data_IF_381973451623
#
_entry.id   IF_381973451623
#
_cell.length_a   1.000
_cell.length_b   1.000
_cell.length_c   1.000
_cell.angle_alpha   90.00
_cell.angle_beta   90.00
_cell.angle_gamma   90.00
#
_symmetry.space_group_name_H-M   'P 1'
#
loop_
_entity.id
_entity.type
_entity.pdbx_description
1 polymer ?
#
# COMPACT_ATOMS: atom_id res chain seq x y z
N UNK A 1 15.78 1.15 -7.93
CA UNK A 1 14.50 1.80 -6.88
C UNK A 1 15.55 2.24 -5.43
N UNK A 2 14.31 3.40 -5.27
CA UNK A 2 15.55 4.14 -3.39
C UNK A 2 14.37 3.81 -2.87
N UNK A 3 15.20 3.03 -1.12
CA UNK A 3 14.15 3.03 -0.57
C UNK A 3 14.65 3.72 0.85
N UNK A 4 13.56 4.04 1.24
CA UNK A 4 13.80 4.73 2.54
C UNK A 4 12.92 3.99 3.50
N UNK A 5 13.69 4.13 4.98
CA UNK A 5 13.02 3.37 6.37
C UNK A 5 13.35 4.62 7.20
N UNK A 6 11.65 5.19 7.52
CA UNK A 6 11.84 5.87 8.81
C UNK A 6 11.19 6.07 9.66
N UNK A 7 11.74 5.82 10.86
CA UNK A 7 11.18 5.51 12.16
C UNK A 7 10.11 6.55 12.78
N UNK A 8 8.79 6.45 13.67
CA UNK A 8 7.92 7.08 13.93
C UNK A 8 7.64 6.61 14.87
N UNK A 9 6.97 7.38 15.93
CA UNK A 9 6.65 7.13 17.09
C UNK A 9 5.60 5.94 17.26
N UNK A 10 4.34 5.66 16.29
CA UNK A 10 3.30 5.26 15.99
C UNK A 10 3.82 3.74 15.20
N UNK A 11 4.75 4.04 14.26
CA UNK A 11 4.67 3.25 12.87
C UNK A 11 6.42 3.17 12.61
N UNK A 12 6.81 2.57 11.26
CA UNK A 12 7.82 2.69 10.64
C UNK A 12 7.16 2.76 9.90
N UNK A 13 7.85 3.60 8.45
CA UNK A 13 7.66 3.86 7.06
C UNK A 13 8.30 3.91 6.22
N UNK A 14 8.12 3.00 5.31
CA UNK A 14 8.95 2.92 3.80
C UNK A 14 8.36 3.74 2.52
N UNK A 15 9.35 4.46 2.21
CA UNK A 15 9.19 4.98 1.34
C UNK A 15 10.03 4.39 0.01
N UNK A 16 9.36 4.45 -1.06
CA UNK A 16 9.69 3.63 -2.41
C UNK A 16 9.66 4.28 -3.21
N UNK A 17 11.01 4.57 -4.12
CA UNK A 17 10.83 5.71 -5.08
C UNK A 17 11.34 4.78 -6.58
N UNK A 18 10.72 4.91 -7.62
CA UNK A 18 11.36 4.91 -9.13
C UNK A 18 11.79 5.91 -9.52
N UNK A 19 12.89 5.98 -9.79
CA UNK A 19 13.75 7.51 -9.79
C UNK A 19 13.90 7.47 -11.84
N UNK A 20 13.47 6.24 -12.36
CA UNK A 20 13.47 6.25 -13.67
C UNK A 20 12.13 6.21 -14.09
N UNK A 21 11.34 6.12 -13.53
CA UNK A 21 9.93 6.19 -13.90
C UNK A 21 8.84 7.25 -12.99
N UNK A 22 9.54 8.17 -12.66
CA UNK A 22 9.03 9.16 -11.56
C UNK A 22 7.73 8.68 -10.97
N UNK A 23 7.80 7.72 -10.11
CA UNK A 23 7.07 7.25 -8.86
C UNK A 23 7.36 6.94 -7.94
N UNK A 24 6.19 6.75 -7.03
CA UNK A 24 6.51 6.73 -5.76
C UNK A 24 5.30 5.72 -4.71
N UNK A 25 5.87 5.14 -4.09
CA UNK A 25 4.57 4.73 -3.20
C UNK A 25 5.13 4.26 -1.43
N UNK A 26 4.46 4.10 -0.58
CA UNK A 26 4.21 4.48 0.75
C UNK A 26 4.00 3.33 1.46
N UNK A 27 4.50 2.76 2.60
CA UNK A 27 4.22 1.44 3.39
C UNK A 27 4.29 2.20 5.02
N UNK A 28 2.90 1.94 5.77
CA UNK A 28 3.05 2.17 6.85
C UNK A 28 3.00 0.82 7.65
N UNK A 29 4.25 0.63 8.64
CA UNK A 29 4.09 -0.57 9.64
C UNK A 29 3.66 0.21 10.80
N UNK A 30 2.84 -0.37 11.45
CA UNK A 30 2.16 -0.38 12.91
C UNK A 30 3.18 -0.70 13.76
N UNK A 31 3.04 0.09 14.78
CA UNK A 31 4.59 -0.92 15.72
C UNK A 31 3.54 -1.34 16.95
N UNK A 32 3.49 -2.04 18.01
CA UNK A 32 2.36 -2.70 18.85
C UNK A 32 1.92 -1.73 19.69
N UNK A 33 0.61 -1.59 19.80
CA UNK A 33 -0.27 -0.91 20.57
C UNK A 33 -1.43 -0.31 20.10
N UNK A 34 -2.31 0.27 20.79
CA UNK A 34 -3.65 0.92 20.82
C UNK A 34 -3.50 1.22 19.34
N UNK A 35 -2.76 1.53 18.82
CA UNK A 35 -2.94 2.58 17.10
C UNK A 35 -2.78 1.09 16.18
N UNK A 36 -1.99 0.26 16.42
CA UNK A 36 -2.57 -0.85 15.42
C UNK A 36 -3.44 -1.49 15.57
N UNK A 37 -3.62 -1.95 16.86
CA UNK A 37 -5.47 -2.24 17.32
C UNK A 37 -6.52 -1.88 16.53
N UNK A 38 -6.71 -0.53 16.78
CA UNK A 38 -7.54 0.13 16.38
C UNK A 38 -7.36 0.31 14.59
N UNK A 39 -6.60 0.42 13.82
CA UNK A 39 -6.61 0.67 12.72
C UNK A 39 -6.05 -0.71 11.55
N UNK A 40 -5.33 -1.67 12.33
CA UNK A 40 -5.04 -2.90 11.29
C UNK A 40 -5.43 -3.79 12.56
N UNK A 41 -6.61 -4.34 12.27
CA UNK A 41 -7.46 -5.49 12.39
C UNK A 41 -7.60 -6.33 11.28
N UNK A 42 -6.98 -6.16 10.23
CA UNK A 42 -7.17 -7.03 9.21
C UNK A 42 -5.79 -7.38 8.63
N UNK A 43 -4.84 -6.37 8.56
CA UNK A 43 -3.74 -6.42 8.32
C UNK A 43 -2.14 -5.83 8.74
N UNK A 44 -0.94 -6.52 8.39
CA UNK A 44 -0.30 -6.06 9.40
C UNK A 44 0.60 -4.67 8.91
N UNK A 45 0.48 -4.07 8.05
CA UNK A 45 0.63 -2.96 7.39
C UNK A 45 -0.37 -2.57 6.31
N UNK A 46 0.12 -1.24 5.84
CA UNK A 46 -0.77 -0.28 4.78
C UNK A 46 0.06 0.31 3.75
N UNK A 47 -0.17 -0.22 2.46
CA UNK A 47 0.34 0.26 1.41
C UNK A 47 -0.67 1.72 0.97
N UNK A 48 -0.16 2.81 0.41
CA UNK A 48 -1.03 4.05 0.45
C UNK A 48 0.19 4.97 -0.56
N UNK A 49 -0.45 5.60 -1.04
CA UNK A 49 -0.18 6.85 -1.61
C UNK A 49 0.61 6.54 -3.21
N UNK A 50 0.27 5.22 -3.92
CA UNK A 50 0.86 5.30 -5.20
C UNK A 50 0.97 5.91 -6.40
N UNK A 51 1.67 6.19 -6.66
CA UNK A 51 1.94 7.70 -7.48
C UNK A 51 2.49 7.31 -8.38
N UNK A 52 2.63 7.65 -9.76
CA UNK A 52 3.58 7.51 -10.89
C UNK A 52 3.06 8.91 -12.29
N UNK A 53 4.38 9.23 -12.26
CA UNK A 53 4.17 10.36 -13.45
C UNK A 53 3.51 10.33 -14.24
N UNK A 54 2.48 11.04 -14.72
CA UNK A 54 1.58 10.98 -16.03
C UNK A 54 2.10 10.64 -17.51
N UNK A 55 3.37 10.93 -17.53
CA UNK A 55 4.22 10.53 -18.82
C UNK A 55 4.90 9.47 -18.82
N UNK A 56 5.02 8.87 -17.65
CA UNK A 56 5.57 7.26 -17.33
C UNK A 56 4.96 6.35 -17.01
N UNK A 57 3.36 6.34 -16.90
CA UNK A 57 2.25 5.34 -17.02
C UNK A 57 2.35 5.04 -17.65
N UNK A 58 1.71 2.92 -17.66
CA UNK A 58 1.54 2.25 -19.39
C UNK A 58 3.04 1.42 -19.13
N UNK A 59 3.90 1.61 -18.44
CA UNK A 59 5.30 1.01 -18.16
C UNK A 59 5.48 0.17 -17.25
N UNK A 60 4.72 -0.40 -16.38
CA UNK A 60 4.89 -1.48 -15.42
C UNK A 60 5.57 -0.64 -14.53
N UNK A 61 5.68 0.32 -14.10
CA UNK A 61 6.24 1.08 -12.86
C UNK A 61 5.18 0.94 -11.64
N UNK A 62 3.91 1.12 -11.84
CA UNK A 62 3.28 0.84 -10.70
C UNK A 62 2.70 -0.16 -9.76
N UNK A 63 3.27 -1.59 -11.03
CA UNK A 63 2.96 -2.78 -11.00
C UNK A 63 4.48 -3.46 -9.52
N UNK A 64 6.07 -2.79 -10.27
CA UNK A 64 6.87 -2.82 -10.07
C UNK A 64 6.44 -2.23 -8.43
N UNK A 65 6.58 -0.70 -8.27
CA UNK A 65 6.54 0.19 -7.36
C UNK A 65 5.81 -0.76 -5.86
N UNK A 66 4.23 -1.54 -6.54
CA UNK A 66 3.54 -2.31 -5.89
C UNK A 66 4.21 -3.38 -5.13
N UNK A 67 4.90 -4.14 -6.00
CA UNK A 67 5.91 -5.92 -5.89
C UNK A 67 6.74 -5.27 -4.60
N UNK A 68 7.83 -4.20 -4.64
CA UNK A 68 8.76 -4.01 -4.08
C UNK A 68 8.28 -3.64 -2.59
N UNK A 69 7.10 -2.53 -2.49
CA UNK A 69 6.32 -2.14 -1.43
C UNK A 69 6.21 -3.32 -0.63
N UNK A 70 5.41 -4.31 -1.56
CA UNK A 70 5.41 -5.91 -0.57
C UNK A 70 6.77 -6.55 0.22
N UNK A 71 7.45 -6.57 -0.72
CA UNK A 71 8.48 -7.03 -0.43
C UNK A 71 9.15 -6.51 0.52
N UNK A 72 9.69 -5.40 1.00
CA UNK A 72 10.19 -4.40 1.73
C UNK A 72 9.28 -5.21 2.87
N UNK A 73 7.97 -4.55 2.76
CA UNK A 73 6.66 -5.02 4.27
C UNK A 73 7.20 -6.23 4.40
N UNK A 74 7.60 -7.38 3.79
CA UNK A 74 7.66 -8.67 4.59
C UNK A 74 9.35 -8.58 4.94
N UNK A 75 10.11 -7.69 4.60
CA UNK A 75 11.43 -7.75 5.11
C UNK A 75 11.23 -7.61 6.95
N UNK A 76 10.82 -6.36 6.67
CA UNK A 76 9.87 -5.72 8.55
C UNK A 76 8.91 -7.37 9.24
N UNK A 77 9.07 -8.21 8.41
CA UNK A 77 8.30 -9.24 9.34
C UNK A 77 6.72 -9.16 8.52
N UNK A 78 5.93 -8.32 7.88
CA UNK A 78 4.72 -7.93 7.79
C UNK A 78 4.25 -9.70 7.35
N UNK A 79 3.14 -10.04 7.31
CA UNK A 79 2.33 -11.13 6.39
C UNK A 79 1.13 -10.83 5.40
N UNK A 80 0.77 -9.53 5.81
CA UNK A 80 -0.48 -9.43 5.10
C UNK A 80 -0.41 -7.64 5.03
N UNK A 81 -1.15 -7.28 4.17
CA UNK A 81 -1.41 -5.90 3.41
C UNK A 81 -2.29 -5.75 3.19
N UNK A 82 -2.79 -4.02 3.88
CA UNK A 82 -4.01 -3.58 3.53
C UNK A 82 -3.99 -2.51 2.48
N UNK A 83 -4.62 -2.04 1.57
CA UNK A 83 -5.07 -0.67 1.32
C UNK A 83 -6.65 0.20 1.29
N UNK A 84 -6.78 0.77 0.78
CA UNK A 84 -8.18 1.48 0.86
C UNK A 84 -8.01 2.06 -0.59
N UNK A 85 -9.89 1.93 -1.52
CA UNK A 85 -9.97 1.95 -2.16
C UNK A 85 -11.20 3.26 -2.30
N UNK A 86 -11.37 4.27 -2.80
CA UNK A 86 -12.11 5.25 -2.61
C UNK A 86 -13.23 5.33 -3.89
N UNK A 87 -14.21 4.56 -3.77
CA UNK A 87 -15.07 4.77 -5.23
C UNK A 87 -15.76 6.05 -5.43
N UNK A 88 -15.45 6.65 -4.68
CA UNK A 88 -16.27 8.48 -4.84
C UNK A 88 -15.03 9.39 -6.31
N UNK A 89 -13.17 9.28 -5.59
CA UNK A 89 -12.58 9.49 -6.52
C UNK A 89 -11.45 8.88 -7.23
N UNK A 90 -11.67 7.46 -7.48
CA UNK A 90 -11.15 6.89 -8.23
C UNK A 90 -12.11 5.84 -9.24
N UNK A 91 -11.58 5.78 -10.28
CA UNK A 91 -12.33 4.77 -11.45
C UNK A 91 -12.48 3.14 -11.13
N UNK A 92 -13.12 2.51 -11.35
CA UNK A 92 -13.24 1.28 -11.26
C UNK A 92 -12.40 0.07 -11.53
N UNK A 93 -12.42 0.28 -12.76
CA UNK A 93 -10.63 -0.30 -13.30
C UNK A 93 -9.50 -0.34 -12.35
N UNK A 94 -9.40 0.64 -11.53
CA UNK A 94 -8.30 0.77 -10.54
C UNK A 94 -8.76 -0.07 -9.34
N UNK A 95 -9.80 -0.19 -8.79
CA UNK A 95 -10.27 -1.88 -8.39
C UNK A 95 -9.75 -3.01 -8.76
N UNK A 96 -10.18 -3.17 -10.33
CA UNK A 96 -10.02 -4.70 -11.02
C UNK A 96 -8.53 -4.79 -10.86
N UNK A 97 -7.61 -3.58 -10.94
CA UNK A 97 -6.34 -3.58 -11.16
C UNK A 97 -5.68 -4.35 -9.78
N UNK A 98 -6.39 -3.69 -8.76
CA UNK A 98 -5.65 -4.29 -6.97
C UNK A 98 -6.04 -5.50 -7.12
N UNK A 99 -7.52 -5.73 -7.50
CA UNK A 99 -7.68 -7.44 -7.35
C UNK A 99 -7.02 -8.44 -8.06
N UNK A 100 -6.51 -7.90 -9.45
CA UNK A 100 -5.36 -8.91 -10.16
C UNK A 100 -4.03 -8.86 -9.64
N UNK A 101 -4.04 -7.99 -9.11
CA UNK A 101 -2.52 -8.13 -8.41
C UNK A 101 -2.91 -9.16 -6.58
N UNK A 102 -4.02 -9.55 -6.66
CA UNK A 102 -4.26 -10.32 -5.72
C UNK A 102 -4.81 -9.81 -4.28
N UNK A 103 -5.42 -8.46 -4.14
CA UNK A 103 -5.84 -7.93 -3.15
C UNK A 103 -7.43 -7.98 -2.92
N UNK A 104 -8.04 -8.40 -1.95
CA UNK A 104 -9.55 -8.59 -2.06
C UNK A 104 -9.92 -8.20 -0.99
N UNK A 105 -11.25 -7.46 -1.25
CA UNK A 105 -12.21 -6.47 -0.78
C UNK A 105 -12.26 -7.53 0.76
N UNK A 106 -12.01 -6.90 1.86
CA UNK A 106 -12.55 -7.38 3.16
C UNK A 106 -13.69 -6.77 3.59
N UNK A 107 -13.74 -5.30 3.79
CA UNK A 107 -14.55 -4.57 4.80
C UNK A 107 -14.87 -2.82 4.01
N UNK A 108 -15.45 -2.34 4.21
CA UNK A 108 -15.62 -0.90 4.14
C UNK A 108 -15.51 0.02 5.59
N UNK A 109 -14.59 0.82 5.47
CA UNK A 109 -14.14 1.62 6.79
C UNK A 109 -15.02 2.48 7.07
N UNK A 110 -14.76 3.06 8.28
CA UNK A 110 -15.53 4.02 8.84
C UNK A 110 -15.86 5.31 7.50
N UNK A 111 -14.57 5.40 6.62
CA UNK A 111 -15.14 7.04 5.98
C UNK A 111 -16.02 6.42 4.64
N UNK A 112 -16.38 4.94 4.52
CA UNK A 112 -16.79 4.68 3.35
C UNK A 112 -15.99 4.14 1.95
N UNK A 113 -14.53 3.94 2.47
CA UNK A 113 -14.03 3.41 1.40
C UNK A 113 -13.65 2.17 1.40
N UNK A 114 -13.59 1.54 0.56
CA UNK A 114 -13.44 -0.27 0.70
C UNK A 114 -11.71 -0.67 0.76
N UNK A 115 -11.48 -1.35 2.26
CA UNK A 115 -10.51 -2.17 2.47
C UNK A 115 -10.09 -3.17 2.15
N UNK A 116 -9.03 -3.05 1.18
CA UNK A 116 -8.53 -4.45 0.50
C UNK A 116 -7.55 -5.05 1.34
N UNK A 117 -7.32 -6.72 1.25
CA UNK A 117 -5.93 -7.13 1.72
C UNK A 117 -5.33 -8.02 0.61
N UNK A 118 -4.34 -7.97 0.99
CA UNK A 118 -3.45 -9.49 0.31
C UNK A 118 -2.33 -9.66 1.33
N UNK A 119 -2.50 -11.27 1.61
CA UNK A 119 -1.21 -12.19 2.05
C UNK A 119 0.12 -12.18 1.12
N UNK A 120 1.10 -11.98 2.01
CA UNK A 120 2.53 -12.10 1.27
C UNK A 120 3.38 -12.63 2.00
#
# INVERSE_FOLDING_TARGET
>A
MMIQIQDWELSQKIIVVDEINHGTVQVEVPKPGPYKDEYYQFADCAIYNLWVDEKYRKQGSARLLMETAEVEAKKLGCKSVQLEWDDKGSKPFVLEWYQRLGYRIKARNENGRLLLVKEI
#
